data_IF_559282059652
#
_entry.id   IF_559282059652
#
_cell.length_a   1.000
_cell.length_b   1.000
_cell.length_c   1.000
_cell.angle_alpha   90.00
_cell.angle_beta   90.00
_cell.angle_gamma   90.00
#
_symmetry.space_group_name_H-M   'P 1'
#
loop_
_entity.id
_entity.type
_entity.pdbx_description
1 polymer ?
#
# COMPACT_ATOMS: atom_id res chain seq x y z
N UNK A 1 -0.41 -10.45 -17.29
CA UNK A 1 -1.99 -9.77 -17.56
C UNK A 1 -3.08 -11.30 -17.26
N UNK A 2 -2.57 -12.67 -17.76
CA UNK A 2 -3.47 -13.82 -17.30
C UNK A 2 -3.80 -13.70 -15.92
N UNK A 3 -3.28 -13.72 -14.92
CA UNK A 3 -3.04 -14.14 -13.41
C UNK A 3 -4.02 -13.06 -12.89
N UNK A 4 -4.29 -12.00 -13.44
CA UNK A 4 -4.93 -11.36 -12.54
C UNK A 4 -6.47 -11.34 -13.43
N UNK A 5 -6.92 -11.48 -14.62
CA UNK A 5 -8.09 -11.53 -14.80
C UNK A 5 -8.66 -13.01 -14.33
N UNK A 6 -7.69 -13.85 -13.89
CA UNK A 6 -8.23 -15.15 -13.59
C UNK A 6 -8.87 -14.89 -11.58
N UNK A 7 -8.31 -14.16 -11.30
CA UNK A 7 -8.25 -14.10 -9.97
C UNK A 7 -9.62 -13.12 -9.99
N UNK A 8 -9.70 -11.86 -10.61
CA UNK A 8 -11.09 -11.18 -11.08
C UNK A 8 -12.54 -12.44 -11.49
N UNK A 9 -12.91 -12.77 -12.24
CA UNK A 9 -13.64 -14.02 -12.44
C UNK A 9 -13.63 -14.91 -11.35
N UNK A 10 -12.43 -15.63 -10.64
CA UNK A 10 -13.04 -16.38 -9.27
C UNK A 10 -13.89 -15.69 -7.98
N UNK A 11 -13.45 -14.61 -8.18
CA UNK A 11 -13.66 -13.04 -7.02
C UNK A 11 -15.58 -13.16 -7.49
N UNK A 12 -15.26 -13.07 -8.63
CA UNK A 12 -16.66 -12.47 -9.17
C UNK A 12 -18.02 -13.52 -8.80
N UNK A 13 -17.21 -14.58 -9.35
CA UNK A 13 -17.98 -16.24 -8.97
C UNK A 13 -18.44 -16.49 -7.59
N UNK A 14 -17.30 -15.96 -6.52
CA UNK A 14 -17.12 -16.20 -5.28
C UNK A 14 -18.30 -14.71 -4.89
N UNK A 15 -19.21 -14.05 -5.09
CA UNK A 15 -19.86 -12.82 -4.85
C UNK A 15 -19.53 -11.53 -4.63
N UNK A 16 -18.24 -11.24 -4.82
CA UNK A 16 -17.92 -9.87 -4.72
C UNK A 16 -17.82 -9.20 -6.25
N UNK A 17 -18.41 -8.06 -5.83
CA UNK A 17 -18.35 -6.88 -6.52
C UNK A 17 -17.50 -5.91 -6.25
N UNK A 18 -17.79 -4.35 -7.42
CA UNK A 18 -16.30 -3.40 -7.06
C UNK A 18 -17.12 -2.60 -6.23
N UNK A 19 -16.37 -2.27 -5.37
CA UNK A 19 -15.84 -1.08 -4.27
C UNK A 19 -17.25 0.10 -4.54
N UNK A 20 -18.11 0.39 -3.90
CA UNK A 20 -19.20 0.99 -4.55
C UNK A 20 -20.38 0.67 -4.54
N UNK A 21 -20.79 -0.44 -5.22
CA UNK A 21 -22.13 -1.37 -5.43
C UNK A 21 -22.83 -1.09 -3.91
N UNK A 22 -24.22 -0.78 -4.31
CA UNK A 22 -25.46 -0.86 -3.21
C UNK A 22 -25.40 -2.63 -3.00
N UNK A 23 -26.04 -2.50 -1.79
CA UNK A 23 -26.11 -3.93 -1.12
C UNK A 23 -25.00 -4.95 -1.27
N UNK A 24 -23.92 -4.77 -1.71
CA UNK A 24 -22.63 -5.51 -1.51
C UNK A 24 -22.01 -5.93 -0.69
N UNK A 25 -22.36 -7.11 0.37
CA UNK A 25 -21.57 -7.69 1.12
C UNK A 25 -20.39 -7.85 1.43
N UNK A 26 -19.64 -8.17 0.13
CA UNK A 26 -18.76 -8.52 -0.73
C UNK A 26 -17.95 -7.72 -1.34
N UNK A 27 -16.64 -6.52 -1.29
CA UNK A 27 -16.53 -5.70 -1.94
C UNK A 27 -15.32 -5.62 -2.78
N UNK A 28 -14.84 -5.33 -3.81
CA UNK A 28 -13.81 -5.70 -4.15
C UNK A 28 -12.89 -4.48 -4.95
N UNK A 29 -11.80 -3.54 -4.66
CA UNK A 29 -11.42 -2.56 -4.69
C UNK A 29 -10.26 -2.96 -5.53
N UNK A 30 -9.92 -2.08 -6.30
CA UNK A 30 -8.25 -1.67 -7.35
C UNK A 30 -7.11 -0.99 -6.38
N UNK A 31 -6.51 -1.17 -5.51
CA UNK A 31 -5.61 -0.14 -4.93
C UNK A 31 -4.01 0.05 -5.63
N UNK A 32 -3.82 1.16 -6.18
CA UNK A 32 -2.77 1.15 -6.49
C UNK A 32 -1.19 1.48 -5.28
N UNK A 33 -0.40 0.24 -5.19
CA UNK A 33 0.53 0.72 -3.89
C UNK A 33 1.52 1.87 -4.33
N UNK A 34 2.22 1.67 -5.50
CA UNK A 34 2.72 3.24 -5.29
C UNK A 34 2.14 4.59 -5.40
N UNK A 35 0.99 4.85 -5.92
CA UNK A 35 0.29 6.02 -5.83
C UNK A 35 -0.49 6.28 -4.56
N UNK A 36 -0.80 5.05 -3.68
CA UNK A 36 -1.35 4.91 -2.24
C UNK A 36 0.20 5.96 -1.52
N UNK A 37 1.34 5.20 -1.44
CA UNK A 37 2.19 5.62 -0.55
C UNK A 37 2.27 6.78 -1.23
N UNK A 38 2.18 7.34 -2.29
CA UNK A 38 2.62 8.53 -3.10
C UNK A 38 1.95 9.66 -2.23
N UNK A 39 0.15 9.54 -2.25
CA UNK A 39 -0.55 10.34 -1.49
C UNK A 39 -0.62 10.28 0.27
N UNK A 40 0.15 9.79 0.55
CA UNK A 40 -0.07 9.33 2.20
C UNK A 40 1.05 10.50 2.52
N UNK A 41 2.22 10.43 1.87
CA UNK A 41 3.44 11.42 2.17
C UNK A 41 3.30 12.45 1.35
N UNK A 42 2.61 12.82 0.28
CA UNK A 42 2.48 14.14 -0.45
C UNK A 42 3.26 14.06 -1.35
N UNK A 43 4.39 13.36 -1.83
CA UNK A 43 5.43 13.21 -2.57
C UNK A 43 5.61 11.35 -3.18
N UNK A 44 6.55 11.27 -4.56
CA UNK A 44 7.17 10.15 -5.11
C UNK A 44 8.30 9.58 -4.02
N UNK A 45 7.48 8.18 -3.69
CA UNK A 45 8.33 7.44 -2.17
C UNK A 45 9.98 7.10 -3.51
N UNK A 46 10.71 6.64 -1.99
CA UNK A 46 12.15 6.12 -2.65
C UNK A 46 11.57 4.75 -3.09
N UNK A 47 12.58 4.27 -4.40
CA UNK A 47 12.66 3.25 -5.12
C UNK A 47 11.97 1.76 -4.17
N UNK A 48 11.40 0.87 -4.26
CA UNK A 48 10.38 0.13 -3.65
C UNK A 48 11.54 -1.34 -3.27
N UNK A 49 12.23 -1.35 -3.86
CA UNK A 49 13.35 -2.39 -3.61
C UNK A 49 14.78 -1.86 -3.22
N UNK A 50 15.21 -0.82 -2.90
CA UNK A 50 15.82 -0.08 -2.15
C UNK A 50 16.05 -0.08 -0.42
N UNK A 51 16.88 -0.36 0.15
CA UNK A 51 16.93 -0.10 1.71
C UNK A 51 15.88 1.40 2.55
N UNK A 52 15.77 2.13 1.74
CA UNK A 52 15.40 3.45 1.96
C UNK A 52 14.16 3.23 1.48
N UNK A 53 13.57 2.98 0.28
CA UNK A 53 12.35 2.45 0.33
C UNK A 53 11.75 1.98 0.92
N UNK A 54 12.12 0.71 1.16
CA UNK A 54 11.51 -0.36 2.13
C UNK A 54 11.17 0.19 3.79
N UNK A 55 12.39 1.12 4.16
CA UNK A 55 12.01 1.91 5.25
C UNK A 55 10.91 2.62 5.35
N UNK A 56 11.02 3.83 4.43
CA UNK A 56 10.05 4.67 4.13
C UNK A 56 8.51 3.92 4.15
N UNK A 57 8.49 3.05 3.37
CA UNK A 57 7.01 2.74 3.46
C UNK A 57 6.61 1.48 4.59
N UNK A 58 7.52 1.14 4.90
CA UNK A 58 7.30 0.77 6.41
C UNK A 58 6.72 1.09 7.71
N UNK A 59 7.89 2.82 7.24
CA UNK A 59 7.27 3.49 8.49
C UNK A 59 6.23 4.33 8.32
N UNK A 60 5.68 4.40 6.81
CA UNK A 60 4.31 5.27 6.70
C UNK A 60 3.00 4.48 7.00
N UNK A 61 3.26 2.77 6.81
CA UNK A 61 2.49 2.30 7.51
C UNK A 61 2.39 1.98 9.34
N UNK A 62 3.81 2.29 9.63
CA UNK A 62 3.53 2.45 10.64
C UNK A 62 3.03 3.74 11.37
N UNK A 63 3.40 4.99 11.00
CA UNK A 63 2.59 6.08 11.26
C UNK A 63 1.12 5.75 11.44
N UNK A 64 0.53 5.31 9.89
CA UNK A 64 -0.77 5.02 10.07
C UNK A 64 -1.36 4.07 11.38
N UNK A 65 -1.04 3.46 12.27
CA UNK A 65 -1.32 2.86 13.24
C UNK A 65 -1.38 1.78 12.96
N UNK A 66 -0.87 1.26 11.97
CA UNK A 66 -0.74 -0.69 11.86
C UNK A 66 0.28 -1.39 12.76
N UNK A 67 0.08 -2.14 13.23
CA UNK A 67 0.32 -3.11 14.60
C UNK A 67 1.25 -3.89 13.47
N UNK A 68 2.81 -3.30 13.22
CA UNK A 68 3.82 -3.96 12.45
C UNK A 68 5.45 -3.29 13.30
N UNK A 69 5.65 -4.32 13.20
CA UNK A 69 7.17 -3.55 13.43
C UNK A 69 8.21 -2.14 12.90
N UNK A 70 8.36 -1.63 14.41
CA UNK A 70 8.90 -0.63 14.10
C UNK A 70 10.25 -0.62 13.14
N UNK A 71 9.97 0.23 12.12
CA UNK A 71 10.98 0.30 11.05
C UNK A 71 12.53 0.69 11.57
N UNK A 72 12.60 1.91 12.27
CA UNK A 72 13.78 2.54 12.97
C UNK A 72 14.93 1.53 13.94
N UNK A 73 14.27 0.38 13.92
CA UNK A 73 14.67 -0.27 15.40
C UNK A 73 15.52 -0.97 13.72
N UNK A 74 16.07 -1.19 12.59
CA UNK A 74 17.29 -1.33 11.81
C UNK A 74 18.40 -0.28 12.00
N UNK A 75 18.49 0.96 12.36
CA UNK A 75 19.69 1.56 12.54
C UNK A 75 19.84 1.16 13.75
N UNK A 76 19.16 0.63 14.91
CA UNK A 76 19.95 0.16 15.80
C UNK A 76 21.10 -0.97 15.74
N UNK A 77 20.51 -1.69 15.03
CA UNK A 77 21.23 -3.13 14.10
C UNK A 77 22.16 -2.69 13.40
N UNK A 78 22.57 -1.43 12.61
CA UNK A 78 23.66 -1.07 11.74
C UNK A 78 24.99 -0.19 12.83
N UNK A 79 25.97 -1.48 12.76
CA UNK A 79 26.68 -1.11 13.55
C UNK A 79 27.75 -0.99 12.50
N UNK A 80 29.22 -0.22 12.93
CA UNK A 80 30.66 0.05 12.05
C UNK A 80 31.03 -1.34 11.52
N UNK A 81 30.86 -1.93 12.44
CA UNK A 81 31.26 -3.96 12.10
C UNK A 81 30.77 -4.69 11.36
N UNK A 82 29.42 -4.17 10.70
CA UNK A 82 28.62 -5.15 10.37
C UNK A 82 28.61 -4.36 8.68
N UNK A 83 28.71 -2.77 8.71
CA UNK A 83 28.51 -2.02 7.57
C UNK A 83 29.74 -2.87 6.62
N UNK A 84 31.13 -2.43 7.79
CA UNK A 84 32.26 -2.75 6.71
C UNK A 84 32.99 -4.16 6.54
N UNK A 85 31.49 -5.23 6.81
CA UNK A 85 31.29 -6.74 6.18
C UNK A 85 30.42 -6.61 4.98
N UNK A 86 29.43 -5.70 4.92
CA UNK A 86 28.85 -5.34 3.73
C UNK A 86 27.36 -6.12 4.46
N UNK A 87 26.82 -6.42 5.70
CA UNK A 87 25.93 -6.86 6.54
C UNK A 87 25.09 -5.90 6.61
N UNK A 88 23.59 -5.95 5.98
CA UNK A 88 22.08 -5.01 6.24
C UNK A 88 21.68 -5.84 7.10
N UNK A 89 20.72 -5.20 8.15
CA UNK A 89 19.67 -5.84 9.04
C UNK A 89 18.25 -6.06 7.98
N UNK A 90 18.31 -6.16 6.51
CA UNK A 90 17.12 -6.38 5.49
C UNK A 90 16.05 -7.05 6.22
N UNK A 91 16.46 -8.15 7.14
CA UNK A 91 15.37 -9.06 7.92
C UNK A 91 14.72 -8.56 8.82
N UNK A 92 15.17 -7.26 9.35
CA UNK A 92 13.85 -6.55 10.10
C UNK A 92 12.95 -5.62 9.70
N UNK A 93 13.17 -5.67 7.76
CA UNK A 93 12.13 -4.81 7.13
C UNK A 93 11.67 -5.91 6.24
N UNK A 94 10.08 -5.27 5.85
CA UNK A 94 9.38 -6.30 5.10
C UNK A 94 9.38 -6.30 3.49
N UNK A 95 9.58 -7.21 2.88
CA UNK A 95 9.62 -6.98 1.04
C UNK A 95 8.64 -6.60 0.61
N UNK A 96 8.95 -5.79 -0.56
CA UNK A 96 7.70 -4.80 -1.50
C UNK A 96 6.90 -5.41 -1.35
N UNK A 97 6.86 -7.10 -1.88
CA UNK A 97 5.53 -7.92 -1.98
C UNK A 97 4.44 -7.69 -0.66
N UNK A 98 5.10 -7.30 0.57
CA UNK A 98 4.62 -7.82 1.89
C UNK A 98 4.21 -6.31 2.16
N UNK A 99 4.75 -5.05 1.96
CA UNK A 99 4.46 -4.03 2.40
C UNK A 99 3.28 -3.70 0.62
N UNK A 100 3.23 -3.60 -0.19
CA UNK A 100 2.15 -3.73 -1.60
C UNK A 100 1.09 -4.40 -0.61
N UNK A 101 0.61 -5.61 0.07
CA UNK A 101 -0.27 -6.39 0.33
C UNK A 101 -0.49 -5.60 1.78
N UNK A 102 0.06 -4.74 2.77
CA UNK A 102 -0.15 -4.29 3.97
C UNK A 102 -1.01 -2.54 3.46
N UNK A 103 -0.58 -2.10 2.27
CA UNK A 103 -0.98 -0.78 2.19
C UNK A 103 -2.40 -1.00 1.39
N UNK A 104 -2.23 -2.24 0.62
CA UNK A 104 -3.52 -2.66 0.24
C UNK A 104 -5.06 -2.88 1.09
N UNK A 105 -4.87 -3.97 1.98
CA UNK A 105 -5.13 -4.00 2.98
C UNK A 105 -5.47 -2.73 4.24
N UNK A 106 -5.04 -1.85 4.26
CA UNK A 106 -5.32 -0.65 4.88
C UNK A 106 -6.19 0.33 4.06
N UNK A 107 -5.38 0.41 2.73
CA UNK A 107 -6.59 1.43 2.38
C UNK A 107 -8.10 0.64 1.87
N UNK A 108 -8.11 -0.72 1.68
CA UNK A 108 -9.57 -1.36 2.31
C UNK A 108 -10.39 -1.08 3.32
N UNK A 109 -9.40 -1.09 4.53
CA UNK A 109 -9.87 -1.10 5.86
C UNK A 109 -10.40 0.09 6.37
N UNK A 110 -9.41 1.24 5.87
CA UNK A 110 -9.63 3.03 5.72
C UNK A 110 -11.21 2.74 4.48
N UNK A 111 -11.34 2.33 4.10
CA UNK A 111 -12.77 2.46 2.80
C UNK A 111 -13.90 2.08 3.62
N UNK A 112 -14.09 1.09 4.75
CA UNK A 112 -14.84 0.84 5.20
C UNK A 112 -15.17 1.38 6.58
N UNK A 113 -13.88 1.92 7.27
CA UNK A 113 -14.17 2.67 8.53
C UNK A 113 -14.22 4.12 8.59
N UNK A 114 -13.29 4.92 6.87
CA UNK A 114 -13.66 6.38 6.96
C UNK A 114 -13.96 6.47 5.85
N UNK A 115 -14.94 6.15 4.74
CA UNK A 115 -15.26 6.34 3.55
C UNK A 115 -14.53 7.61 3.39
N UNK A 116 -14.79 9.01 4.23
CA UNK A 116 -14.97 10.36 3.58
C UNK A 116 -12.98 10.32 3.15
N UNK A 117 -11.86 9.43 3.83
CA UNK A 117 -10.74 9.60 3.69
C UNK A 117 -10.22 9.18 2.19
N UNK A 118 -11.03 8.35 1.86
CA UNK A 118 -11.09 7.89 -0.31
C UNK A 118 -11.56 8.20 -0.86
N UNK A 119 -10.65 8.37 -1.97
CA UNK A 119 -10.55 8.72 -3.00
C UNK A 119 -10.58 8.19 -4.23
N UNK A 120 -11.46 7.96 -5.73
CA UNK A 120 -11.03 7.62 -6.75
C UNK A 120 -10.51 8.29 -7.40
N UNK A 121 -9.73 7.69 -8.40
CA UNK A 121 -8.98 8.38 -9.50
C UNK A 121 -8.65 6.85 -10.61
N UNK A 122 -9.50 7.83 -11.74
CA UNK A 122 -9.98 7.23 -13.41
C UNK A 122 -10.94 7.16 -13.60
N UNK A 123 -11.26 6.53 -14.93
CA UNK A 123 -12.37 6.65 -15.60
C UNK A 123 -13.81 5.16 -14.55
N UNK A 124 -15.19 5.29 -13.96
CA UNK A 124 -15.67 3.94 -13.93
C UNK A 124 -15.79 3.03 -15.17
N UNK A 125 -15.61 3.48 -16.49
CA UNK A 125 -16.00 2.54 -17.72
C UNK A 125 -14.44 1.58 -18.08
N UNK A 126 -13.38 2.60 -17.87
CA UNK A 126 -12.12 1.97 -18.24
C UNK A 126 -11.44 1.41 -16.84
N UNK A 127 -11.74 1.63 -15.39
CA UNK A 127 -11.47 0.98 -14.15
C UNK A 127 -10.71 2.47 -13.39
N UNK A 128 -10.98 2.13 -11.87
CA UNK A 128 -10.71 3.03 -10.89
C UNK A 128 -9.72 2.64 -9.97
N UNK A 129 -8.82 3.62 -9.58
CA UNK A 129 -8.37 2.85 -8.35
C UNK A 129 -8.77 3.82 -7.42
N UNK A 130 -8.43 3.08 -6.10
CA UNK A 130 -8.79 3.74 -5.13
C UNK A 130 -8.06 4.15 -4.06
N UNK A 131 -7.66 5.51 -3.65
CA UNK A 131 -6.50 6.07 -2.71
C UNK A 131 -6.75 6.43 -1.43
N UNK A 132 -6.39 6.93 -0.21
CA UNK A 132 -6.49 7.10 1.30
C UNK A 132 -5.89 8.23 1.35
N UNK A 133 -7.18 9.49 0.70
CA UNK A 133 -6.86 10.84 0.74
C UNK A 133 -8.34 11.18 0.48
N UNK A 134 -8.96 12.06 1.08
CA UNK A 134 -10.16 12.97 1.18
C UNK A 134 -10.04 13.88 -0.28
N UNK A 135 -8.93 14.13 -0.84
CA UNK A 135 -8.62 14.75 -1.84
C UNK A 135 -7.43 14.79 -2.24
N UNK A 136 -7.38 14.49 -4.03
CA UNK A 136 -6.28 14.53 -4.57
C UNK A 136 -5.49 15.97 -4.94
N UNK A 137 -4.40 15.94 -4.78
CA UNK A 137 -3.69 16.86 -5.33
C UNK A 137 -3.03 17.14 -6.55
N UNK A 138 -3.67 17.88 -7.57
CA UNK A 138 -2.83 17.93 -9.18
C UNK A 138 -1.75 17.19 -9.62
N UNK A 139 -0.70 17.38 -8.31
CA UNK A 139 0.51 16.64 -8.86
C UNK A 139 1.24 16.95 -6.96
N UNK A 140 1.70 15.37 -7.67
CA UNK A 140 2.92 15.31 -6.41
C UNK A 140 4.41 15.62 -7.11
N UNK A 141 5.09 16.04 -6.12
CA UNK A 141 6.55 16.41 -6.47
C UNK A 141 7.27 15.03 -6.16
#
# INVERSE_FOLDING_TARGET
MQISFRLSERLAAAGYQDYGADEAQLQLMEVSPDATYTVLIGKRPFAKSSLEGRLQRQLILYDQGLHIDDPMRVFEEITRYRLKQGILPLDGLYSPNELNALIAAFTAWLAEADPQQISSYGDPAEGQIFLPAAVLKKKYP
#
